data_IF_281552974394
#
_entry.id   IF_281552974394
#
_cell.length_a   1.000
_cell.length_b   1.000
_cell.length_c   1.000
_cell.angle_alpha   90.00
_cell.angle_beta   90.00
_cell.angle_gamma   90.00
#
_symmetry.space_group_name_H-M   'P 1'
#
loop_
_entity.id
_entity.type
_entity.pdbx_description
1 polymer ?
#
# COMPACT_ATOMS: atom_id res chain seq x y z
N UNK A 1 -28.61 0.11 -10.25
CA UNK A 1 -27.25 -1.33 -10.12
C UNK A 1 -26.10 -1.17 -11.31
N UNK A 2 -26.28 -1.12 -12.66
CA UNK A 2 -24.65 -0.61 -13.38
C UNK A 2 -24.25 0.37 -12.82
N UNK A 3 -24.91 1.31 -12.85
CA UNK A 3 -23.75 2.59 -12.80
C UNK A 3 -22.93 2.33 -10.82
N UNK A 4 -23.54 1.93 -9.86
CA UNK A 4 -23.33 1.35 -8.43
C UNK A 4 -21.68 0.38 -8.75
N UNK A 5 -22.17 -0.50 -9.59
CA UNK A 5 -21.28 -1.60 -10.27
C UNK A 5 -19.88 -0.87 -10.71
N UNK A 6 -20.12 -0.39 -11.82
CA UNK A 6 -19.01 0.73 -12.47
C UNK A 6 -18.13 1.49 -11.33
N UNK A 7 -18.85 1.67 -10.50
CA UNK A 7 -18.25 2.95 -9.34
C UNK A 7 -17.39 2.12 -8.64
N UNK A 8 -17.78 0.99 -8.00
CA UNK A 8 -17.41 -0.29 -7.21
C UNK A 8 -15.95 -0.77 -7.87
N UNK A 9 -15.75 -1.19 -9.51
CA UNK A 9 -14.97 -1.49 -10.02
C UNK A 9 -13.80 -0.63 -10.16
N UNK A 10 -14.33 0.63 -10.69
CA UNK A 10 -13.41 2.01 -10.43
C UNK A 10 -12.66 2.38 -9.23
N UNK A 11 -13.18 1.91 -8.00
CA UNK A 11 -12.87 2.07 -6.75
C UNK A 11 -11.76 0.51 -6.73
N UNK A 12 -12.12 -0.52 -6.93
CA UNK A 12 -11.77 -1.68 -6.74
C UNK A 12 -9.83 -1.61 -7.72
N UNK A 13 -10.24 -1.57 -8.63
CA UNK A 13 -8.93 -2.03 -9.80
C UNK A 13 -7.64 -1.36 -9.05
N UNK A 14 -8.13 0.32 -9.07
CA UNK A 14 -6.67 0.94 -8.77
C UNK A 14 -6.31 0.69 -7.59
N UNK A 15 -7.34 0.29 -6.08
CA UNK A 15 -6.86 -0.15 -4.83
C UNK A 15 -6.07 -1.38 -4.62
N UNK A 16 -6.52 -2.05 -6.20
CA UNK A 16 -5.80 -3.87 -5.85
C UNK A 16 -4.03 -3.47 -6.74
N UNK A 17 -4.31 -2.54 -7.40
CA UNK A 17 -2.87 -1.82 -8.26
C UNK A 17 -2.13 -1.59 -6.99
N UNK A 18 -2.64 -0.26 -6.41
CA UNK A 18 -1.35 0.22 -5.75
C UNK A 18 -1.06 -0.77 -4.20
N UNK A 19 -1.91 -1.46 -3.68
CA UNK A 19 -1.36 -2.66 -3.48
C UNK A 19 -0.16 -3.80 -3.54
N UNK A 20 -0.62 -3.80 -5.26
CA UNK A 20 0.90 -4.55 -5.41
C UNK A 20 2.01 -3.68 -6.00
N UNK A 21 1.96 -2.55 -6.12
CA UNK A 21 2.81 -1.46 -6.38
C UNK A 21 3.36 -1.49 -5.18
N UNK A 22 2.98 -1.18 -4.04
CA UNK A 22 3.56 -0.73 -2.69
C UNK A 22 4.01 -2.07 -2.63
N UNK A 23 4.09 -3.25 -2.18
CA UNK A 23 4.30 -4.60 -1.75
C UNK A 23 5.76 -4.55 -2.77
N UNK A 24 5.36 -4.80 -4.26
CA UNK A 24 6.41 -5.08 -4.93
C UNK A 24 7.42 -3.90 -5.23
N UNK A 25 6.77 -2.49 -5.30
CA UNK A 25 7.88 -1.41 -5.86
C UNK A 25 8.45 -0.59 -4.21
N UNK A 26 7.60 -0.19 -3.86
CA UNK A 26 7.47 1.17 -2.74
C UNK A 26 8.19 0.61 -1.43
N UNK A 27 7.76 -0.60 -0.68
CA UNK A 27 8.65 -1.30 0.31
C UNK A 27 10.10 -2.03 -0.20
N UNK A 28 10.53 -2.19 -1.07
CA UNK A 28 11.76 -2.90 -1.38
C UNK A 28 12.54 -1.34 -1.69
N UNK A 29 12.21 -0.28 -2.08
CA UNK A 29 12.08 0.99 -2.36
C UNK A 29 12.95 1.67 -1.26
N UNK A 30 12.02 1.54 0.21
CA UNK A 30 12.30 2.65 0.82
C UNK A 30 13.09 1.41 2.11
N UNK A 31 12.57 0.37 2.18
CA UNK A 31 13.88 -0.56 2.94
C UNK A 31 14.68 -0.92 2.43
N UNK A 32 14.85 -1.20 1.32
CA UNK A 32 16.26 -1.50 0.57
C UNK A 32 16.61 -3.16 1.29
N UNK A 33 17.73 -3.44 0.67
CA UNK A 33 18.45 -4.91 0.92
C UNK A 33 18.73 -5.44 2.92
N UNK A 34 17.77 -4.58 3.47
CA UNK A 34 18.43 -4.30 5.02
C UNK A 34 17.78 -5.67 5.71
N UNK A 35 18.17 -6.95 5.19
CA UNK A 35 18.18 -8.15 5.80
C UNK A 35 19.17 -8.81 6.32
N UNK A 36 20.28 -7.60 6.64
CA UNK A 36 21.05 -7.85 7.34
C UNK A 36 20.42 -7.76 8.84
N UNK A 37 20.84 -8.23 9.55
CA UNK A 37 20.55 -8.57 11.27
C UNK A 37 21.25 -7.70 11.93
N UNK A 38 22.02 -7.45 11.27
CA UNK A 38 23.22 -5.83 12.10
C UNK A 38 22.63 -4.85 11.80
N UNK A 39 21.95 -4.53 10.90
CA UNK A 39 21.45 -2.88 10.59
C UNK A 39 19.84 -2.52 10.70
N UNK A 40 19.52 -3.50 11.37
CA UNK A 40 17.82 -2.89 12.22
C UNK A 40 17.29 -1.74 12.93
N UNK A 41 18.21 -0.91 13.01
CA UNK A 41 17.37 0.46 12.64
C UNK A 41 16.62 1.13 11.44
N UNK A 42 15.59 0.55 11.81
CA UNK A 42 14.00 1.59 11.45
C UNK A 42 14.58 3.02 11.56
N UNK A 43 13.98 4.01 10.46
CA UNK A 43 14.09 5.39 10.90
C UNK A 43 12.43 5.27 11.74
N UNK A 44 12.17 6.50 12.20
CA UNK A 44 11.02 6.85 12.98
C UNK A 44 10.23 7.05 11.57
N UNK A 45 10.61 6.95 10.69
CA UNK A 45 9.60 7.46 9.27
C UNK A 45 9.42 5.96 8.89
N UNK A 46 10.28 4.59 8.59
CA UNK A 46 9.89 3.66 9.00
C UNK A 46 9.11 2.70 9.01
N UNK A 47 9.47 3.13 11.11
CA UNK A 47 8.60 2.55 11.86
C UNK A 47 6.89 2.84 11.61
N UNK A 48 6.46 4.05 10.77
CA UNK A 48 5.32 4.10 10.49
C UNK A 48 4.36 3.55 9.42
N UNK A 49 5.44 2.80 8.60
CA UNK A 49 5.24 2.25 7.88
C UNK A 49 5.32 1.11 7.35
N UNK A 50 6.20 0.75 8.02
CA UNK A 50 6.47 -0.84 8.53
C UNK A 50 7.24 -1.34 10.12
N UNK A 51 6.76 -2.80 9.96
CA UNK A 51 7.20 -3.04 11.25
C UNK A 51 8.08 -4.22 11.08
N UNK A 52 8.68 -4.61 12.07
CA UNK A 52 9.55 -5.93 12.20
C UNK A 52 9.10 -7.22 13.15
N UNK A 53 8.84 -7.98 12.92
CA UNK A 53 8.13 -9.00 14.05
C UNK A 53 8.91 -10.19 13.75
N UNK A 54 9.10 -11.18 15.13
CA UNK A 54 8.96 -12.07 14.65
C UNK A 54 8.42 -12.95 14.19
N UNK A 55 6.99 -13.33 14.08
CA UNK A 55 6.15 -13.77 13.08
C UNK A 55 6.45 -13.79 12.00
N UNK A 56 7.38 -12.53 11.55
CA UNK A 56 7.60 -12.43 9.37
C UNK A 56 9.40 -13.14 10.00
N UNK A 57 10.05 -13.40 10.79
CA UNK A 57 11.52 -13.75 10.57
C UNK A 57 12.24 -12.75 10.74
N UNK A 58 11.41 -11.91 11.43
CA UNK A 58 12.29 -10.02 11.26
C UNK A 58 12.54 -9.74 9.97
N UNK A 59 11.31 -9.90 9.02
CA UNK A 59 11.12 -8.98 7.93
C UNK A 59 10.64 -8.04 8.08
N UNK A 60 10.93 -7.16 7.43
CA UNK A 60 10.18 -5.68 7.33
C UNK A 60 8.57 -5.99 6.80
N UNK A 61 7.47 -5.77 7.61
CA UNK A 61 6.27 -5.69 6.56
C UNK A 61 5.59 -4.86 7.10
N UNK A 62 4.45 -4.37 6.18
CA UNK A 62 3.90 -3.31 5.72
C UNK A 62 2.77 -2.90 7.06
N UNK A 63 2.55 -1.64 8.01
CA UNK A 63 2.02 -1.56 9.25
C UNK A 63 0.20 -1.67 8.65
N UNK A 64 -0.04 -1.60 9.86
CA UNK A 64 -1.69 -1.24 9.39
C UNK A 64 -2.17 0.15 9.13
N UNK A 65 -1.57 1.14 9.27
CA UNK A 65 -1.14 2.48 8.83
C UNK A 65 -0.82 2.41 7.21
N UNK A 66 -0.01 1.53 6.71
CA UNK A 66 0.43 1.45 5.47
C UNK A 66 -0.69 0.83 4.44
N UNK A 67 -1.21 0.22 5.32
CA UNK A 67 -2.21 -0.93 4.28
C UNK A 67 -3.55 0.45 4.48
N UNK A 68 -3.98 0.97 5.26
CA UNK A 68 -5.14 2.26 5.23
C UNK A 68 -5.13 2.91 4.16
N UNK A 69 -3.06 3.94 4.01
CA UNK A 69 -2.88 4.79 3.39
C UNK A 69 -2.99 4.55 1.99
N UNK A 70 -2.94 2.98 1.62
CA UNK A 70 -2.53 2.77 0.57
C UNK A 70 -4.22 2.64 -0.14
N UNK A 71 -5.08 2.07 0.62
CA UNK A 71 -6.33 1.93 0.29
C UNK A 71 -7.18 3.07 0.39
N UNK A 72 -6.80 4.32 0.97
CA UNK A 72 -7.47 5.62 1.04
C UNK A 72 -7.20 6.42 -0.35
N UNK A 73 -5.82 6.08 -0.79
CA UNK A 73 -5.17 6.61 -2.05
C UNK A 73 -5.92 5.73 -3.41
N UNK A 74 -6.14 5.05 -3.16
CA UNK A 74 -6.62 3.76 -3.71
C UNK A 74 -7.72 4.25 -4.23
N UNK A 75 -8.91 4.54 -2.98
CA UNK A 75 -9.59 4.74 -3.71
C UNK A 75 -10.52 6.51 -4.15
N UNK A 76 -8.99 7.50 -3.45
CA UNK A 76 -8.85 8.38 -3.92
C UNK A 76 -8.65 8.64 -6.06
N UNK A 77 -7.93 7.94 -6.38
CA UNK A 77 -7.88 7.60 -7.58
C UNK A 77 -8.97 7.25 -8.37
N UNK A 78 -9.47 5.87 -8.02
CA UNK A 78 -10.58 5.23 -8.62
C UNK A 78 -12.07 6.16 -8.56
N UNK A 79 -11.95 7.09 -7.78
CA UNK A 79 -12.96 8.41 -7.59
C UNK A 79 -12.44 9.16 -8.71
N UNK A 80 -11.50 9.66 -8.56
CA UNK A 80 -11.06 10.27 -10.13
C UNK A 80 -11.00 9.69 -11.06
N UNK A 81 -11.19 8.47 -11.93
CA UNK A 81 -11.28 8.09 -12.76
C UNK A 81 -12.45 7.97 -12.89
N UNK A 82 -13.53 7.55 -11.81
CA UNK A 82 -15.19 7.35 -12.31
C UNK A 82 -15.68 8.33 -12.71
N UNK A 83 -15.07 9.70 -11.77
CA UNK A 83 -15.44 11.27 -12.12
C UNK A 83 -15.63 11.34 -13.74
N UNK A 84 -14.00 11.43 -14.21
CA UNK A 84 -13.57 11.40 -15.73
C UNK A 84 -14.77 10.77 -16.50
N UNK A 85 -14.73 9.18 -16.66
CA UNK A 85 -15.51 8.35 -17.17
C UNK A 85 -17.09 8.67 -17.34
N UNK A 86 -17.73 9.31 -15.75
CA UNK A 86 -18.93 10.17 -16.49
C UNK A 86 -19.37 11.22 -16.45
N UNK A 87 -18.11 11.86 -16.83
CA UNK A 87 -18.63 12.75 -17.90
C UNK A 87 -18.77 12.66 -19.32
#
# INVERSE_FOLDING_TARGET
>A
MKKILVFLISLLIPTLTLFVVNYIIITPLIIGDKCDLDQNELTKFDELFFEISSNTGYHPEPTTFNFILTAIIGCIIGSIIYKIRSR
#
